data_IF_744222178311
#
_entry.id   IF_744222178311
#
_cell.length_a   1.000
_cell.length_b   1.000
_cell.length_c   1.000
_cell.angle_alpha   90.00
_cell.angle_beta   90.00
_cell.angle_gamma   90.00
#
_symmetry.space_group_name_H-M   'P 1'
#
loop_
_entity.id
_entity.type
_entity.pdbx_description
1 polymer ?
#
# COMPACT_ATOMS: atom_id res chain seq x y z
N UNK A 1 -22.48 -5.18 0.20
CA UNK A 1 -22.12 -4.08 1.37
C UNK A 1 -20.72 -4.18 1.88
N UNK A 2 -19.87 -4.10 0.82
CA UNK A 2 -18.39 -4.10 0.87
C UNK A 2 -17.85 -2.33 0.91
N UNK A 3 -18.69 -1.25 1.14
CA UNK A 3 -18.52 -0.16 0.61
C UNK A 3 -18.12 0.20 2.03
N UNK A 4 -18.89 -0.16 2.87
CA UNK A 4 -18.29 0.33 4.62
C UNK A 4 -17.44 -0.97 5.72
N UNK A 5 -16.64 -1.09 5.49
CA UNK A 5 -15.71 -2.58 6.03
C UNK A 5 -15.25 -1.42 6.61
N UNK A 6 -14.72 -2.04 8.29
CA UNK A 6 -13.89 -0.67 9.02
C UNK A 6 -12.58 -1.28 8.80
N UNK A 7 -11.42 -0.42 9.30
CA UNK A 7 -10.01 -0.25 8.88
C UNK A 7 -10.04 -1.57 9.87
N UNK A 8 -10.32 -1.83 11.10
CA UNK A 8 -10.11 -3.09 11.91
C UNK A 8 -10.07 -4.42 11.28
N UNK A 9 -11.35 -4.25 10.78
CA UNK A 9 -11.93 -5.62 9.87
C UNK A 9 -10.93 -5.83 8.73
N UNK A 10 -10.49 -5.47 8.05
CA UNK A 10 -9.62 -5.59 7.20
C UNK A 10 -7.96 -5.41 7.66
N UNK A 11 -7.72 -5.11 8.75
CA UNK A 11 -6.25 -5.35 9.21
C UNK A 11 -6.00 -6.95 9.68
N UNK A 12 -7.39 -6.77 10.43
CA UNK A 12 -7.60 -8.64 10.78
C UNK A 12 -7.59 -9.40 9.65
N UNK A 13 -8.06 -9.32 8.25
CA UNK A 13 -8.40 -9.97 7.59
C UNK A 13 -6.72 -10.05 6.56
N UNK A 14 -6.21 -9.25 6.82
CA UNK A 14 -4.73 -9.07 5.92
C UNK A 14 -3.70 -9.99 6.72
N UNK A 15 -3.64 -10.28 8.33
CA UNK A 15 -3.34 -10.80 9.02
C UNK A 15 -3.48 -12.43 8.93
N UNK A 16 -4.49 -12.45 9.05
CA UNK A 16 -5.37 -13.76 8.77
C UNK A 16 -4.66 -14.92 7.45
N UNK A 17 -4.71 -13.87 6.41
CA UNK A 17 -4.81 -14.37 4.94
C UNK A 17 -2.89 -14.18 4.81
N UNK A 18 -2.50 -13.91 5.73
CA UNK A 18 -0.81 -13.01 5.56
C UNK A 18 -0.44 -12.38 3.56
N UNK A 19 -1.66 -11.66 3.45
CA UNK A 19 -1.27 -10.76 2.21
C UNK A 19 -1.60 -9.62 2.64
N UNK A 20 -1.08 -8.53 2.20
CA UNK A 20 -0.66 -6.76 2.22
C UNK A 20 -1.62 -6.03 1.24
N UNK A 21 -2.29 -6.78 0.50
CA UNK A 21 -3.11 -5.90 -0.71
C UNK A 21 -4.42 -6.34 -0.85
N UNK A 22 -5.74 -5.53 -1.19
CA UNK A 22 -6.93 -5.98 -1.25
C UNK A 22 -7.43 -4.98 -2.52
N UNK A 23 -7.84 -5.53 -3.39
CA UNK A 23 -8.79 -4.93 -4.70
C UNK A 23 -10.52 -4.66 -3.68
N UNK A 24 -10.48 -3.26 -4.01
CA UNK A 24 -11.83 -3.12 -3.73
C UNK A 24 -12.74 -2.59 -5.13
N UNK A 25 -14.05 -3.56 -4.68
CA UNK A 25 -14.94 -3.89 -5.97
C UNK A 25 -16.20 -3.30 -5.34
N UNK A 26 -17.18 -2.19 -6.29
CA UNK A 26 -18.00 -2.07 -6.36
C UNK A 26 -19.38 -3.31 -5.98
N UNK A 27 -19.94 -3.36 -5.52
CA UNK A 27 -20.95 -4.37 -4.52
C UNK A 27 -22.04 -4.89 -5.67
N UNK A 28 -22.40 -3.69 -6.32
CA UNK A 28 -23.70 -3.90 -7.40
C UNK A 28 -23.16 -4.60 -9.01
N UNK A 29 -21.83 -3.59 -9.53
CA UNK A 29 -21.78 -4.33 -10.63
C UNK A 29 -20.63 -5.07 -10.82
N UNK A 30 -19.41 -5.58 -9.60
CA UNK A 30 -18.24 -5.96 -9.46
C UNK A 30 -17.46 -5.74 -10.39
N UNK A 31 -17.27 -4.19 -10.38
CA UNK A 31 -16.12 -3.49 -10.66
C UNK A 31 -14.80 -2.81 -10.08
N UNK A 32 -13.67 -3.01 -10.67
CA UNK A 32 -12.63 -2.59 -9.39
C UNK A 32 -13.23 -1.29 -9.68
N UNK A 33 -13.06 -0.61 -8.29
CA UNK A 33 -12.63 0.57 -8.23
C UNK A 33 -11.64 1.67 -7.65
N UNK A 34 -10.55 0.49 -6.44
CA UNK A 34 -9.73 0.78 -5.91
C UNK A 34 -9.03 -0.74 -5.64
N UNK A 35 -7.75 0.15 -5.01
CA UNK A 35 -6.93 -0.76 -4.01
C UNK A 35 -6.42 -0.16 -3.13
N UNK A 36 -6.69 -1.12 -1.88
CA UNK A 36 -6.35 -1.01 -0.32
C UNK A 36 -4.96 -1.54 -0.16
N UNK A 37 -3.99 -1.40 0.49
CA UNK A 37 -2.98 -1.84 1.32
C UNK A 37 -2.90 -1.77 2.36
N UNK A 38 -2.38 -2.50 2.99
CA UNK A 38 -2.10 -2.94 4.83
C UNK A 38 -1.66 -1.97 5.28
N UNK A 39 -0.25 -1.07 4.77
CA UNK A 39 0.43 0.31 5.06
C UNK A 39 -1.10 1.35 4.95
N UNK A 40 -1.44 1.55 4.11
CA UNK A 40 -2.54 2.62 3.80
C UNK A 40 -3.39 2.05 5.31
N UNK A 41 -3.92 1.11 5.34
CA UNK A 41 -5.11 1.00 6.52
C UNK A 41 -3.98 1.03 8.13
N UNK A 42 -3.13 0.44 8.61
CA UNK A 42 -2.04 0.88 9.35
C UNK A 42 -2.19 3.02 9.44
N UNK A 43 -2.05 3.49 8.43
CA UNK A 43 -1.66 4.66 8.02
C UNK A 43 -2.61 5.70 8.64
N UNK A 44 -3.74 4.99 8.30
CA UNK A 44 -5.36 5.60 8.96
C UNK A 44 -5.32 5.54 10.30
N UNK A 45 -4.84 4.62 10.40
CA UNK A 45 -4.97 4.59 12.75
C UNK A 45 -3.95 5.45 13.04
N UNK A 46 -2.70 5.39 12.62
CA UNK A 46 -1.68 5.71 13.36
C UNK A 46 -0.95 7.31 12.98
N UNK A 47 -2.02 7.97 11.71
CA UNK A 47 -1.56 9.48 11.18
C UNK A 47 -0.31 9.35 10.41
N UNK A 48 0.16 10.40 10.40
CA UNK A 48 1.85 10.92 9.99
C UNK A 48 2.69 9.93 9.90
N UNK A 49 2.65 8.43 9.99
CA UNK A 49 3.49 7.77 10.09
C UNK A 49 4.68 7.61 8.82
N UNK A 50 5.46 8.47 8.58
CA UNK A 50 6.54 7.90 7.12
C UNK A 50 7.17 7.04 7.16
N UNK A 51 7.08 6.11 6.54
CA UNK A 51 7.98 5.14 6.20
C UNK A 51 9.49 5.61 6.31
N UNK A 52 10.41 5.28 7.46
CA UNK A 52 11.53 5.45 7.28
C UNK A 52 12.76 5.08 6.09
N UNK A 53 11.89 4.47 4.87
CA UNK A 53 12.54 4.17 3.63
C UNK A 53 12.40 5.15 2.89
N UNK A 54 10.71 5.51 3.23
CA UNK A 54 10.38 6.60 2.05
C UNK A 54 11.71 7.94 1.95
N UNK A 55 12.12 8.06 2.73
CA UNK A 55 13.19 9.50 3.20
C UNK A 55 14.39 8.89 2.18
N UNK A 56 14.65 9.94 0.86
CA UNK A 56 15.62 9.42 -0.27
C UNK A 56 16.84 9.34 0.18
N UNK A 57 17.39 9.92 1.52
CA UNK A 57 18.70 10.25 1.42
C UNK A 57 19.39 9.33 2.90
N UNK A 58 18.78 8.26 3.39
CA UNK A 58 19.40 7.17 3.98
C UNK A 58 19.69 6.12 3.23
N UNK A 59 19.73 5.78 2.35
CA UNK A 59 20.03 4.71 1.10
C UNK A 59 21.18 5.52 0.53
N UNK A 60 21.95 5.88 0.90
CA UNK A 60 23.27 6.76 -0.05
C UNK A 60 24.11 5.03 -0.57
N UNK A 61 23.14 4.49 -1.67
CA UNK A 61 23.69 3.63 -2.46
C UNK A 61 25.03 3.55 -2.45
N UNK A 62 25.95 2.80 -2.16
CA UNK A 62 27.33 2.72 -2.72
C UNK A 62 27.33 2.89 -4.23
N UNK A 63 28.26 3.85 -4.46
CA UNK A 63 28.25 4.46 -5.67
C UNK A 63 28.82 3.53 -7.11
N UNK A 64 29.49 2.04 -6.55
CA UNK A 64 29.58 1.06 -7.09
C UNK A 64 28.59 0.62 -7.98
N UNK A 65 27.29 0.68 -7.38
CA UNK A 65 26.02 -0.13 -7.94
C UNK A 65 25.40 1.18 -8.68
N UNK A 66 25.55 0.84 -10.07
CA UNK A 66 25.07 1.89 -10.79
C UNK A 66 22.89 1.07 -11.07
N UNK A 67 22.14 1.48 -10.97
CA UNK A 67 20.60 0.55 -11.14
C UNK A 67 20.53 1.49 -12.75
N UNK A 68 20.35 0.84 -13.21
CA UNK A 68 20.14 1.29 -14.68
C UNK A 68 18.85 2.08 -14.75
N UNK A 69 19.20 3.74 -15.70
CA UNK A 69 17.59 4.41 -16.17
C UNK A 69 17.48 3.46 -16.44
N UNK A 70 15.80 3.15 -16.22
CA UNK A 70 14.66 3.25 -17.13
C UNK A 70 13.62 4.54 -17.09
N UNK A 71 14.11 5.65 -18.23
CA UNK A 71 12.69 6.28 -18.77
C UNK A 71 11.35 5.62 -19.13
N UNK A 72 10.78 6.17 -18.19
CA UNK A 72 8.82 6.51 -18.64
C UNK A 72 8.61 7.36 -19.40
N UNK A 73 8.66 7.61 -20.50
CA UNK A 73 7.86 8.56 -21.31
C UNK A 73 6.65 8.47 -20.91
N UNK A 74 5.68 9.90 -20.49
CA UNK A 74 4.76 10.07 -20.83
C UNK A 74 3.80 9.88 -21.98
#
# INVERSE_FOLDING_TARGET
>A
MLADLLVSDLIDRFWAENQEDAMVVDPDDGSVVGLVTAPDAFGAITGNLEDPLDWPDRYRLDPSRRVGSKSVNI
#
